data_IF_281859614984
#
_entry.id   IF_281859614984
#
_cell.length_a   1.000
_cell.length_b   1.000
_cell.length_c   1.000
_cell.angle_alpha   90.00
_cell.angle_beta   90.00
_cell.angle_gamma   90.00
#
_symmetry.space_group_name_H-M   'P 1'
#
loop_
_entity.id
_entity.type
_entity.pdbx_description
1 polymer ?
#
# COMPACT_ATOMS: atom_id res chain seq x y z
N UNK A 1 -16.51 -5.93 11.94
CA UNK A 1 -16.09 -6.61 13.24
C UNK A 1 -14.76 -7.45 12.72
N UNK A 2 -14.05 -7.67 13.81
CA UNK A 2 -12.62 -8.23 14.45
C UNK A 2 -12.81 -9.02 15.00
N UNK A 3 -11.79 -10.29 14.37
CA UNK A 3 -11.64 -11.82 15.24
C UNK A 3 -10.13 -11.77 15.53
N UNK A 4 -9.74 -11.86 16.04
CA UNK A 4 -8.20 -12.19 16.74
C UNK A 4 -8.23 -13.19 17.96
N UNK A 5 -6.88 -13.90 17.77
CA UNK A 5 -6.19 -15.12 18.88
C UNK A 5 -4.92 -14.84 18.81
N UNK A 6 -4.23 -14.12 19.56
CA UNK A 6 -2.49 -13.76 20.06
C UNK A 6 -2.24 -15.02 19.62
N UNK A 7 -0.76 -15.11 19.27
CA UNK A 7 -0.07 -16.05 19.28
C UNK A 7 0.58 -16.76 20.72
N UNK A 8 0.76 -17.80 20.64
CA UNK A 8 0.82 -18.74 21.96
C UNK A 8 -0.49 -18.97 23.02
N UNK A 9 -2.05 -18.19 22.61
CA UNK A 9 -3.21 -18.88 22.99
C UNK A 9 -3.68 -19.76 22.89
N UNK A 10 -4.58 -20.93 23.34
CA UNK A 10 -5.17 -21.59 22.96
C UNK A 10 -6.49 -21.18 22.60
N UNK A 11 -7.10 -22.12 21.27
CA UNK A 11 -8.47 -21.83 20.11
C UNK A 11 -9.51 -21.10 21.10
N UNK A 12 -9.65 -21.18 22.71
CA UNK A 12 -10.56 -20.91 23.37
C UNK A 12 -10.44 -19.90 23.70
N UNK A 13 -9.00 -18.80 23.83
CA UNK A 13 -8.95 -17.66 23.65
C UNK A 13 -8.97 -16.13 22.72
N UNK A 14 -9.85 -16.80 21.90
CA UNK A 14 -10.03 -15.95 20.50
C UNK A 14 -11.09 -14.30 20.87
N UNK A 15 -10.71 -13.62 20.64
CA UNK A 15 -12.10 -12.64 20.94
C UNK A 15 -12.31 -11.94 19.76
N UNK A 16 -13.85 -11.49 19.52
CA UNK A 16 -14.62 -11.33 18.15
C UNK A 16 -14.83 -9.50 19.13
N UNK A 17 -14.37 -8.57 18.17
CA UNK A 17 -15.15 -7.49 18.81
C UNK A 17 -16.01 -7.09 17.36
N UNK A 18 -17.18 -6.74 17.88
CA UNK A 18 -18.06 -5.95 16.62
C UNK A 18 -18.68 -4.47 16.83
N UNK A 19 -18.77 -3.59 16.28
CA UNK A 19 -19.73 -2.36 15.89
C UNK A 19 -20.39 -2.01 14.37
N UNK A 20 -21.28 -1.22 15.20
CA UNK A 20 -22.32 -1.04 13.81
C UNK A 20 -22.10 0.72 12.94
N UNK A 21 -20.85 1.23 14.19
CA UNK A 21 -20.56 2.82 14.20
C UNK A 21 -21.09 3.87 14.86
N UNK A 22 -21.91 3.32 15.61
CA UNK A 22 -22.61 4.19 16.47
C UNK A 22 -22.10 4.56 17.46
N UNK A 23 -21.25 4.28 17.37
CA UNK A 23 -20.00 4.16 19.18
C UNK A 23 -20.28 3.10 19.91
N UNK A 24 -21.10 2.76 19.91
CA UNK A 24 -21.03 1.58 20.65
C UNK A 24 -20.42 -0.31 19.92
N UNK A 25 -20.08 -0.99 20.68
CA UNK A 25 -19.46 -2.03 20.00
C UNK A 25 -19.33 -3.22 21.32
N UNK A 26 -19.40 -4.35 21.10
CA UNK A 26 -19.47 -5.92 21.54
C UNK A 26 -17.99 -6.14 21.71
N UNK A 27 -18.20 -7.01 22.97
CA UNK A 27 -16.51 -7.89 22.48
C UNK A 27 -17.02 -9.21 23.16
N UNK A 28 -17.27 -10.14 22.43
CA UNK A 28 -17.17 -11.30 22.73
C UNK A 28 -16.30 -12.50 23.11
N UNK A 29 -16.33 -13.39 23.81
CA UNK A 29 -15.09 -14.75 23.87
C UNK A 29 -15.57 -15.70 22.54
N UNK A 30 -14.46 -15.99 21.96
CA UNK A 30 -14.91 -17.08 20.44
C UNK A 30 -13.56 -18.04 20.41
N UNK A 31 -14.31 -19.34 20.19
CA UNK A 31 -13.08 -20.28 19.93
C UNK A 31 -12.52 -19.98 18.35
N UNK A 32 -11.32 -19.52 18.16
CA UNK A 32 -10.89 -19.43 16.69
C UNK A 32 -9.64 -20.49 16.81
N UNK A 33 -9.42 -21.42 15.78
CA UNK A 33 -8.53 -22.26 15.72
C UNK A 33 -6.63 -21.64 15.18
N UNK A 34 -7.36 -21.00 14.40
CA UNK A 34 -5.72 -20.12 13.53
C UNK A 34 -5.51 -18.95 14.45
N UNK A 35 -4.05 -18.54 14.79
CA UNK A 35 -3.60 -17.60 15.55
C UNK A 35 -3.76 -16.36 13.95
N UNK A 36 -3.95 -14.84 14.50
CA UNK A 36 -3.92 -13.93 13.52
C UNK A 36 -5.79 -12.99 13.77
N UNK A 37 -5.21 -11.89 13.01
CA UNK A 37 -6.50 -11.02 13.14
C UNK A 37 -7.31 -10.66 11.93
N UNK A 38 -8.48 -11.43 11.62
CA UNK A 38 -9.10 -11.04 10.61
C UNK A 38 -9.91 -9.64 11.08
N UNK A 39 -10.27 -8.94 9.91
CA UNK A 39 -10.83 -7.61 9.80
C UNK A 39 -12.00 -7.71 8.61
N UNK A 40 -13.38 -7.73 9.19
CA UNK A 40 -14.53 -7.90 8.16
C UNK A 40 -15.07 -6.77 8.52
N UNK A 41 -15.09 -6.19 6.95
CA UNK A 41 -15.82 -5.31 6.92
C UNK A 41 -17.17 -6.10 5.70
N UNK A 42 -18.40 -4.93 6.58
CA UNK A 42 -19.92 -4.98 5.92
C UNK A 42 -19.98 -3.83 4.94
N UNK A 43 -19.67 -4.03 3.99
CA UNK A 43 -20.05 -2.82 3.02
C UNK A 43 -21.10 -2.10 2.61
N UNK A 44 -21.97 -1.01 2.55
CA UNK A 44 -22.85 -0.62 2.47
C UNK A 44 -23.09 -0.94 0.38
N UNK A 45 -24.39 -1.13 -0.24
CA UNK A 45 -24.48 -1.42 -0.84
C UNK A 45 -23.78 -0.15 -2.29
N UNK A 46 -23.91 0.97 -2.21
CA UNK A 46 -23.12 1.93 -2.86
C UNK A 46 -21.79 2.06 -2.88
N UNK A 47 -20.89 1.27 -2.14
CA UNK A 47 -19.49 0.71 -1.49
C UNK A 47 -19.18 -0.47 -2.57
N UNK A 48 -19.80 -1.39 -2.94
CA UNK A 48 -19.41 -2.52 -4.04
C UNK A 48 -18.30 -2.71 -4.60
N UNK A 49 -17.84 -1.67 -5.15
CA UNK A 49 -16.36 -1.30 -5.98
C UNK A 49 -15.11 -1.96 -5.36
N UNK A 50 -15.19 -1.47 -3.47
CA UNK A 50 -14.18 -2.32 -2.77
C UNK A 50 -14.37 -4.05 -2.58
N UNK A 51 -15.17 -4.77 -3.06
CA UNK A 51 -15.17 -6.06 -3.71
C UNK A 51 -14.48 -6.10 -5.04
N UNK A 52 -14.17 -5.46 -6.25
CA UNK A 52 -13.00 -5.85 -6.78
C UNK A 52 -11.87 -5.88 -6.63
N UNK A 53 -11.32 -7.03 -7.39
CA UNK A 53 -9.88 -7.32 -7.66
C UNK A 53 -9.10 -6.02 -7.08
N UNK A 54 -9.43 -5.43 -8.75
CA UNK A 54 -8.72 -4.06 -9.30
C UNK A 54 -8.37 -3.41 -8.61
N UNK A 55 -9.93 -2.93 -7.57
CA UNK A 55 -10.02 -1.69 -7.09
C UNK A 55 -8.77 -2.06 -5.94
N UNK A 56 -8.50 -2.94 -5.59
CA UNK A 56 -8.05 -3.37 -3.99
C UNK A 56 -6.63 -3.45 -4.22
N UNK A 57 -6.02 -3.87 -5.81
CA UNK A 57 -4.94 -3.65 -5.98
C UNK A 57 -4.65 -2.61 -6.16
N UNK A 58 -5.37 -1.34 -7.07
CA UNK A 58 -5.31 0.34 -6.61
C UNK A 58 -4.85 0.61 -5.56
N UNK A 59 -5.48 0.20 -4.50
CA UNK A 59 -5.65 0.77 -3.31
C UNK A 59 -3.86 0.12 -2.39
N UNK A 60 -4.14 -1.07 -2.90
CA UNK A 60 -2.53 -1.60 -1.98
C UNK A 60 -1.71 -0.96 -2.90
N UNK A 61 -1.52 -0.53 -4.23
CA UNK A 61 -0.08 -0.06 -5.12
C UNK A 61 0.03 1.71 -4.61
N UNK A 62 -1.61 2.34 -4.41
CA UNK A 62 -1.16 3.64 -3.57
C UNK A 62 -0.61 3.82 -2.55
N UNK A 63 -1.65 2.85 -1.46
CA UNK A 63 -1.27 3.16 0.39
C UNK A 63 0.08 2.13 0.53
N UNK A 64 -0.21 0.71 0.02
CA UNK A 64 0.92 -0.20 1.05
C UNK A 64 1.87 -0.78 -0.19
N UNK A 65 2.36 -0.16 -1.28
CA UNK A 65 3.25 -0.76 -1.79
C UNK A 65 4.47 -1.06 -1.52
N UNK A 66 4.92 0.18 -0.74
CA UNK A 66 6.45 -0.32 -0.27
C UNK A 66 6.28 -0.33 1.71
N UNK A 67 5.10 -0.97 1.92
CA UNK A 67 5.35 -1.48 3.17
C UNK A 67 5.83 -3.13 3.51
N UNK A 68 6.64 -3.46 4.44
CA UNK A 68 7.73 -4.42 4.71
C UNK A 68 6.80 -6.13 4.68
N UNK A 69 6.14 -5.77 4.93
CA UNK A 69 4.65 -7.04 4.61
C UNK A 69 4.10 -7.37 3.53
N UNK A 70 4.73 -8.65 2.92
CA UNK A 70 3.88 -9.20 1.67
C UNK A 70 1.98 -9.40 1.58
N UNK A 71 1.66 -8.33 0.73
CA UNK A 71 -0.13 -8.06 1.07
C UNK A 71 -0.50 -9.45 -0.35
N UNK A 72 -1.24 -10.47 0.00
CA UNK A 72 -1.45 -11.20 -0.51
C UNK A 72 -2.50 -11.59 -0.62
N UNK A 73 -2.94 -12.04 -1.92
CA UNK A 73 -4.87 -11.59 -2.53
C UNK A 73 -4.86 -13.22 -3.61
N UNK A 74 -6.33 -13.39 -3.43
CA UNK A 74 -6.07 -14.81 -4.68
C UNK A 74 -5.93 -14.28 -5.72
N UNK A 75 -5.03 -14.76 -6.84
CA UNK A 75 -4.84 -14.83 -7.97
C UNK A 75 -6.41 -14.76 -9.02
N UNK A 76 -6.45 -13.71 -10.06
CA UNK A 76 -7.72 -14.15 -11.06
C UNK A 76 -7.22 -14.69 -11.82
N UNK A 77 -8.28 -15.68 -12.31
CA UNK A 77 -7.96 -16.72 -13.63
C UNK A 77 -9.11 -15.97 -14.37
N UNK A 78 -8.70 -16.48 -15.89
CA UNK A 78 -10.31 -16.26 -16.90
C UNK A 78 -10.61 -17.71 -16.87
N UNK A 79 -12.04 -17.95 -16.15
CA UNK A 79 -12.89 -19.73 -17.00
C UNK A 79 -13.32 -19.13 -17.78
N UNK A 80 -13.13 -19.92 -18.90
CA UNK A 80 -13.71 -20.03 -20.01
C UNK A 80 -15.08 -20.73 -20.18
N UNK A 81 -15.56 -21.34 -19.39
CA UNK A 81 -16.53 -21.83 -19.29
C UNK A 81 -17.94 -21.04 -18.73
N UNK A 82 -17.57 -19.93 -17.88
CA UNK A 82 -18.72 -19.33 -17.62
C UNK A 82 -18.25 -18.11 -18.17
N UNK A 83 -17.26 -17.97 -18.75
CA UNK A 83 -16.49 -16.48 -19.33
C UNK A 83 -16.58 -15.42 -18.80
N UNK A 84 -15.82 -15.41 -17.46
CA UNK A 84 -16.07 -14.14 -16.45
C UNK A 84 -14.46 -14.44 -15.86
N UNK A 85 -14.27 -13.80 -14.90
CA UNK A 85 -13.18 -13.43 -14.26
C UNK A 85 -13.70 -14.23 -12.60
N UNK A 86 -12.35 -15.57 -12.44
CA UNK A 86 -12.61 -16.08 -11.20
C UNK A 86 -11.75 -16.06 -10.38
N UNK A 87 -11.81 -16.23 -9.11
CA UNK A 87 -10.48 -16.45 -7.98
C UNK A 87 -9.98 -17.32 -8.06
N UNK A 88 -8.97 -18.04 -8.03
CA UNK A 88 -8.41 -19.18 -8.28
C UNK A 88 -8.28 -19.27 -6.51
N UNK A 89 -7.80 -20.66 -6.34
CA UNK A 89 -6.97 -21.09 -4.70
C UNK A 89 -5.24 -20.54 -4.55
N UNK A 90 -5.12 -20.08 -5.87
CA UNK A 90 -3.47 -19.65 -5.81
C UNK A 90 -3.65 -18.12 -5.15
N UNK A 91 -2.77 -18.00 -4.20
CA UNK A 91 -2.43 -16.98 -3.66
C UNK A 91 -0.86 -15.83 -4.35
N UNK A 92 -1.22 -14.93 -4.62
CA UNK A 92 0.03 -14.13 -5.36
C UNK A 92 -0.04 -12.66 -4.27
N UNK A 93 1.84 -12.17 -4.54
CA UNK A 93 1.75 -10.77 -3.44
C UNK A 93 1.47 -9.67 -4.60
N UNK A 94 0.70 -8.87 -3.74
CA UNK A 94 -0.02 -7.69 -4.67
C UNK A 94 1.18 -6.44 -4.58
N UNK A 95 2.08 -6.11 -3.81
CA UNK A 95 2.63 -5.32 -3.17
C UNK A 95 4.23 -5.60 -3.68
N UNK A 96 5.41 -4.62 -3.40
CA UNK A 96 6.55 -4.62 -3.48
C UNK A 96 7.00 -5.24 -2.54
N UNK A 97 6.27 -5.22 -1.38
CA UNK A 97 6.83 -4.94 0.37
C UNK A 97 8.33 -4.62 0.49
N UNK A 98 8.86 -3.19 -0.53
CA UNK A 98 10.72 -2.78 -0.35
C UNK A 98 10.27 -1.35 -0.58
N UNK A 99 10.94 -0.66 -0.33
CA UNK A 99 10.68 0.59 -0.12
C UNK A 99 12.93 1.07 -0.57
N UNK A 100 12.95 1.32 -1.77
CA UNK A 100 14.06 1.99 -2.51
C UNK A 100 14.60 2.65 -1.28
N UNK A 101 14.30 3.69 -1.07
CA UNK A 101 14.54 5.10 0.26
C UNK A 101 15.16 4.75 1.13
N UNK A 102 15.04 3.22 1.70
CA UNK A 102 15.27 2.80 3.14
C UNK A 102 16.48 2.17 2.94
N UNK A 103 16.92 1.96 1.65
CA UNK A 103 18.43 1.11 1.44
C UNK A 103 19.28 2.48 1.74
N UNK A 104 20.72 2.01 2.25
CA UNK A 104 22.19 2.40 2.24
C UNK A 104 22.00 3.01 0.10
N UNK A 105 23.02 4.07 0.03
CA UNK A 105 22.69 4.66 -1.25
C UNK A 105 23.83 4.00 -1.79
N UNK A 106 24.54 3.33 -1.22
CA UNK A 106 25.99 2.49 -1.24
C UNK A 106 25.26 1.08 -2.10
N UNK A 107 23.85 1.20 -1.87
CA UNK A 107 23.87 -0.60 -1.68
C UNK A 107 22.76 -0.30 -3.06
N UNK A 108 21.91 0.59 -4.09
CA UNK A 108 21.41 1.01 -4.97
C UNK A 108 22.56 1.44 -6.52
N UNK A 109 21.86 0.42 -7.74
CA UNK A 109 22.43 0.98 -9.01
C UNK A 109 21.52 2.07 -9.03
N UNK A 110 22.29 2.83 -10.06
CA UNK A 110 21.92 4.00 -10.87
C UNK A 110 20.63 3.29 -11.86
N UNK A 111 20.69 1.99 -12.33
CA UNK A 111 19.68 2.04 -12.65
C UNK A 111 18.54 1.39 -11.82
N UNK A 112 18.06 0.75 -10.76
CA UNK A 112 17.19 0.68 -9.29
C UNK A 112 16.67 2.07 -9.39
N UNK A 113 17.57 3.54 -9.41
CA UNK A 113 17.36 4.61 -8.76
C UNK A 113 16.27 4.73 -10.40
N UNK A 114 16.68 4.89 -11.73
CA UNK A 114 16.01 4.92 -13.34
C UNK A 114 14.40 4.24 -13.19
N UNK A 115 14.64 2.85 -12.71
CA UNK A 115 13.70 2.19 -12.45
C UNK A 115 12.51 2.60 -11.83
N UNK A 116 12.74 3.13 -10.50
CA UNK A 116 11.84 3.89 -9.44
C UNK A 116 11.28 4.87 -10.09
N UNK A 117 12.53 6.01 -10.78
CA UNK A 117 11.71 7.17 -11.01
C UNK A 117 10.62 6.98 -12.10
N UNK A 118 10.80 6.20 -12.91
CA UNK A 118 9.92 5.59 -14.26
C UNK A 118 8.67 5.29 -13.60
N UNK A 119 8.59 4.37 -12.47
CA UNK A 119 7.52 3.78 -11.78
C UNK A 119 6.41 4.55 -11.26
N UNK A 120 7.04 5.93 -10.49
CA UNK A 120 6.59 7.14 -9.33
C UNK A 120 6.02 8.14 -10.59
N UNK A 121 7.04 8.37 -11.31
CA UNK A 121 6.56 10.04 -12.43
C UNK A 121 6.06 8.99 -13.34
N UNK A 122 5.51 7.88 -13.91
CA UNK A 122 4.72 7.31 -15.05
C UNK A 122 5.42 7.94 -16.23
N UNK A 123 7.12 8.14 -16.14
CA UNK A 123 7.71 8.37 -17.02
C UNK A 123 8.53 7.43 -18.28
N UNK A 124 8.96 7.39 -19.54
CA UNK A 124 9.29 6.13 -19.91
C UNK A 124 10.97 6.87 -20.28
N UNK A 125 11.23 8.14 -19.58
CA UNK A 125 12.68 8.58 -20.11
C UNK A 125 13.44 8.73 -18.63
N UNK A 126 14.58 8.42 -18.41
CA UNK A 126 15.47 8.61 -17.19
C UNK A 126 15.44 10.24 -16.26
N UNK A 127 15.12 10.08 -15.44
CA UNK A 127 15.48 11.63 -14.88
C UNK A 127 16.68 12.00 -15.48
N UNK A 128 16.67 13.63 -15.24
CA UNK A 128 18.22 14.16 -15.74
C UNK A 128 19.08 14.38 -14.56
N UNK A 129 18.95 13.92 -12.98
CA UNK A 129 19.03 14.13 -12.08
C UNK A 129 18.40 13.36 -10.93
N UNK A 130 19.03 12.99 -10.13
CA UNK A 130 18.31 12.49 -8.39
C UNK A 130 19.61 12.58 -7.48
N UNK A 131 18.76 12.65 -6.21
CA UNK A 131 19.51 13.15 -4.92
C UNK A 131 18.55 11.70 -3.93
N UNK A 132 19.47 11.42 -2.76
CA UNK A 132 18.99 10.46 -2.12
C UNK A 132 19.48 11.11 -0.82
N UNK A 133 19.45 11.20 -0.01
CA UNK A 133 19.77 12.31 1.32
C UNK A 133 19.09 11.41 2.49
N UNK A 134 19.82 11.38 3.93
CA UNK A 134 19.02 11.01 5.20
C UNK A 134 19.84 12.24 5.60
N UNK A 135 18.78 12.80 6.29
CA UNK A 135 18.95 13.86 7.24
C UNK A 135 18.31 13.55 8.95
N UNK A 136 19.48 13.98 9.68
CA UNK A 136 19.65 13.00 11.11
C UNK A 136 19.64 15.21 11.74
N UNK A 137 18.79 14.81 12.77
CA UNK A 137 18.85 15.64 13.80
C UNK A 137 17.71 15.75 14.37
N UNK A 138 16.65 16.46 14.86
CA UNK A 138 15.73 16.79 16.01
C UNK A 138 14.36 16.14 14.91
N UNK A 139 14.52 15.70 13.64
CA UNK A 139 13.45 15.55 12.86
C UNK A 139 14.32 14.62 12.01
N UNK A 140 14.63 13.33 11.53
CA UNK A 140 15.09 12.37 11.11
C UNK A 140 14.23 12.47 9.80
N UNK A 141 14.28 12.03 8.88
CA UNK A 141 13.72 11.32 7.47
C UNK A 141 14.64 11.45 6.14
N UNK A 142 14.14 10.35 5.50
CA UNK A 142 14.70 10.41 4.42
C UNK A 142 14.22 11.08 3.05
N UNK A 143 15.12 11.70 1.88
CA UNK A 143 14.65 12.09 1.25
C UNK A 143 15.35 11.53 -0.20
N UNK A 144 14.25 10.97 -1.34
CA UNK A 144 14.74 11.04 -2.76
C UNK A 144 13.66 11.70 -3.63
N UNK A 145 14.51 12.90 -3.98
CA UNK A 145 14.25 13.57 -5.24
C UNK A 145 14.47 13.01 -6.77
N UNK A 146 13.97 13.66 -7.27
CA UNK A 146 14.16 13.51 -9.22
C UNK A 146 13.70 14.41 -9.51
N UNK A 147 14.60 14.78 -10.63
CA UNK A 147 14.67 16.55 -11.62
C UNK A 147 14.68 15.20 -13.28
N UNK A 148 12.98 15.50 -13.37
CA UNK A 148 12.71 14.95 -14.54
C UNK A 148 13.71 15.81 -15.96
N UNK A 149 14.01 15.01 -16.84
CA UNK A 149 14.57 15.46 -18.03
C UNK A 149 13.68 16.65 -18.50
N UNK A 150 12.56 16.56 -18.97
CA UNK A 150 11.76 17.20 -19.34
C UNK A 150 10.64 18.13 -18.53
N UNK A 151 10.36 19.23 -18.40
CA UNK A 151 9.62 20.21 -17.70
C UNK A 151 7.87 19.32 -17.82
N UNK A 152 6.96 19.33 -16.98
CA UNK A 152 6.08 18.53 -16.67
C UNK A 152 5.08 19.58 -17.73
N UNK A 153 4.28 19.21 -18.40
CA UNK A 153 3.29 20.18 -19.24
C UNK A 153 2.48 20.80 -18.29
N UNK A 154 2.04 20.80 -17.05
CA UNK A 154 1.14 20.87 -16.37
C UNK A 154 1.94 21.97 -14.98
N UNK A 155 3.34 21.74 -15.46
CA UNK A 155 3.98 22.93 -14.54
C UNK A 155 3.52 24.24 -13.85
N UNK A 156 2.79 25.12 -14.71
CA UNK A 156 2.67 26.05 -15.24
C UNK A 156 1.32 26.41 -14.88
N UNK A 157 0.50 25.16 -14.78
CA UNK A 157 -1.09 25.38 -13.87
C UNK A 157 -1.12 25.64 -12.84
N UNK A 158 -1.94 26.57 -12.57
CA UNK A 158 -1.93 27.24 -10.82
C UNK A 158 -2.98 26.62 -10.15
N UNK A 159 -4.03 25.78 -10.76
CA UNK A 159 -5.02 25.02 -10.10
C UNK A 159 -4.24 23.61 -9.27
N UNK A 160 -2.93 23.10 -10.35
CA UNK A 160 -2.46 21.91 -9.93
C UNK A 160 -1.50 22.26 -8.51
N UNK A 161 -1.90 21.31 -7.42
CA UNK A 161 -0.57 21.33 -6.09
C UNK A 161 0.38 20.11 -6.82
N UNK A 162 1.85 20.77 -7.21
CA UNK A 162 2.93 20.21 -7.12
C UNK A 162 3.25 19.92 -5.94
N UNK A 163 3.39 19.08 -5.09
CA UNK A 163 4.25 18.41 -4.02
C UNK A 163 5.00 17.58 -4.32
N UNK A 164 5.14 17.10 -2.74
CA UNK A 164 6.44 15.69 -2.39
C UNK A 164 5.59 14.22 -2.38
N UNK A 165 5.45 13.19 -2.81
CA UNK A 165 5.33 12.46 -2.21
C UNK A 165 5.79 12.04 -0.89
N UNK A 166 4.95 12.20 0.50
CA UNK A 166 5.22 11.94 1.36
C UNK A 166 4.53 10.16 2.59
N UNK A 167 5.63 9.76 3.01
CA UNK A 167 5.35 8.46 3.15
C UNK A 167 5.74 8.05 4.82
N UNK A 168 5.19 7.44 5.60
CA UNK A 168 5.24 7.47 6.88
C UNK A 168 5.17 6.12 7.56
N UNK A 169 6.70 5.35 7.93
CA UNK A 169 6.71 4.03 7.73
C UNK A 169 6.31 3.25 6.63
N UNK A 170 6.97 3.71 5.54
CA UNK A 170 6.41 3.01 4.45
C UNK A 170 5.09 3.27 3.70
N UNK A 171 3.96 3.48 4.72
CA UNK A 171 2.59 3.87 4.03
C UNK A 171 2.65 5.30 3.44
N UNK A 172 1.81 5.41 2.07
CA UNK A 172 1.55 6.53 1.89
C UNK A 172 0.76 7.40 2.39
N UNK A 173 0.96 8.85 2.86
CA UNK A 173 0.10 9.67 3.63
C UNK A 173 -0.82 10.90 2.66
N UNK A 174 0.45 11.32 1.54
CA UNK A 174 -0.21 12.83 0.88
C UNK A 174 0.62 12.89 -0.49
N UNK A 175 0.21 13.68 -1.65
CA UNK A 175 1.00 13.44 -2.77
C UNK A 175 1.54 15.36 -3.26
N UNK A 176 1.10 15.98 -1.62
CA UNK A 176 0.75 17.54 -2.01
C UNK A 176 2.01 18.05 -0.76
N UNK A 177 2.56 17.23 0.19
CA UNK A 177 3.28 17.54 0.67
C UNK A 177 4.16 19.20 0.81
N UNK A 178 3.75 20.38 1.41
CA UNK A 178 4.89 21.13 1.03
C UNK A 178 6.14 21.04 2.10
N UNK A 179 7.55 21.39 1.97
CA UNK A 179 8.49 21.81 2.52
C UNK A 179 8.75 22.56 3.49
#
# INVERSE_FOLDING_TARGET
TVESRRAGLPPEQGVRWSSEGTGEFEVEAITRAERGTDVILHLRAEEEEFLRTWKLRAITAKYSDHISLPILMRKEVYDEEKKEQTLSDEWETVNKAAALWTRARSDITDAEYQAFYQQIAFDAEPPLAYTHNRVEGRTEYIQLLYLPERAPFDLWDRNQRHGLKLYVRRVFIMDDAEQ
#
